data_IF_239692711835
#
_entry.id   IF_239692711835
#
_cell.length_a   1.000
_cell.length_b   1.000
_cell.length_c   1.000
_cell.angle_alpha   90.00
_cell.angle_beta   90.00
_cell.angle_gamma   90.00
#
_symmetry.space_group_name_H-M   'P 1'
#
loop_
_entity.id
_entity.type
_entity.pdbx_description
1 polymer ?
#
# COMPACT_ATOMS: atom_id res chain seq x y z
N UNK A 1 -27.85 16.85 8.59
CA UNK A 1 -27.89 15.83 7.76
C UNK A 1 -26.61 15.25 7.85
N UNK A 2 -26.39 14.23 8.32
CA UNK A 2 -25.31 13.03 8.22
C UNK A 2 -25.29 12.21 6.84
N UNK A 3 -25.33 12.80 5.51
CA UNK A 3 -25.26 11.62 4.61
C UNK A 3 -24.21 10.72 4.67
N UNK A 4 -24.54 9.44 5.18
CA UNK A 4 -23.80 8.50 5.56
C UNK A 4 -23.57 7.55 3.57
N UNK A 5 -22.86 7.69 3.62
CA UNK A 5 -22.29 7.12 1.91
C UNK A 5 -22.04 5.52 2.07
N UNK A 6 -22.83 4.78 1.78
CA UNK A 6 -22.50 3.55 2.02
C UNK A 6 -21.82 3.38 0.68
N UNK A 7 -20.36 3.84 1.03
CA UNK A 7 -19.23 2.51 -0.31
C UNK A 7 -20.20 1.45 -0.20
N UNK A 8 -20.44 0.83 -0.84
CA UNK A 8 -20.97 -0.33 -1.66
C UNK A 8 -19.21 -0.97 -1.82
N UNK A 9 -18.86 -1.81 -0.60
CA UNK A 9 -17.93 -2.31 -1.01
C UNK A 9 -17.73 -3.36 -2.92
N UNK A 10 -17.80 -2.98 -3.86
CA UNK A 10 -17.70 -3.51 -4.91
C UNK A 10 -17.46 -4.47 -4.98
N UNK A 11 -18.06 -5.62 -4.99
CA UNK A 11 -17.64 -7.34 -4.64
C UNK A 11 -16.63 -6.97 -5.92
N UNK A 12 -15.75 -7.83 -4.73
CA UNK A 12 -14.06 -8.38 -5.89
C UNK A 12 -13.99 -9.28 -6.12
N UNK A 13 -15.43 -9.53 -6.78
CA UNK A 13 -16.03 -10.72 -8.13
C UNK A 13 -15.59 -10.17 -9.56
N UNK A 14 -15.69 -8.75 -9.63
CA UNK A 14 -15.62 -7.84 -10.95
C UNK A 14 -14.58 -8.12 -12.24
N UNK A 15 -14.40 -9.06 -11.64
CA UNK A 15 -12.52 -9.48 -12.55
C UNK A 15 -13.09 -10.59 -13.42
N UNK A 16 -14.20 -11.28 -13.93
CA UNK A 16 -14.89 -11.61 -15.18
C UNK A 16 -13.82 -11.19 -16.52
N UNK A 17 -13.16 -11.99 -17.36
CA UNK A 17 -12.97 -12.08 -18.54
C UNK A 17 -11.50 -11.11 -18.59
N UNK A 18 -10.28 -11.45 -19.62
CA UNK A 18 -9.48 -10.72 -19.67
C UNK A 18 -9.37 -9.69 -20.84
N UNK A 19 -9.97 -8.79 -20.02
CA UNK A 19 -9.85 -7.41 -20.83
C UNK A 19 -8.26 -6.67 -20.10
N UNK A 20 -7.73 -6.53 -21.52
CA UNK A 20 -6.36 -5.76 -21.69
C UNK A 20 -5.69 -4.57 -20.83
N UNK A 21 -6.90 -4.05 -20.16
CA UNK A 21 -7.12 -2.81 -19.47
C UNK A 21 -6.14 -2.47 -18.36
N UNK A 22 -5.46 -2.01 -17.93
CA UNK A 22 -3.89 -2.04 -17.45
C UNK A 22 -4.60 -1.62 -16.01
N UNK A 23 -4.01 -2.40 -14.71
CA UNK A 23 -5.03 -2.64 -13.73
C UNK A 23 -5.00 -0.73 -12.68
N UNK A 24 -3.72 -0.34 -12.94
CA UNK A 24 -4.09 1.14 -12.60
C UNK A 24 -4.76 1.98 -13.28
N UNK A 25 -5.45 1.82 -14.71
CA UNK A 25 -6.31 2.41 -14.74
C UNK A 25 -7.79 2.19 -14.68
N UNK A 26 -7.96 0.61 -14.22
CA UNK A 26 -9.59 0.64 -14.02
C UNK A 26 -9.19 0.34 -12.68
N UNK A 27 -8.68 0.47 -11.90
CA UNK A 27 -8.84 0.59 -10.11
C UNK A 27 -8.79 2.44 -10.02
N UNK A 28 -8.30 2.96 -10.68
CA UNK A 28 -7.96 4.44 -10.79
C UNK A 28 -9.55 5.18 -11.08
N UNK A 29 -9.87 4.69 -12.25
CA UNK A 29 -11.59 4.62 -12.32
C UNK A 29 -12.34 4.57 -11.26
N UNK A 30 -12.31 3.23 -10.68
CA UNK A 30 -13.35 3.20 -9.94
C UNK A 30 -13.10 3.84 -9.00
N UNK A 31 -11.96 4.28 -8.25
CA UNK A 31 -11.53 5.12 -6.96
C UNK A 31 -11.94 6.60 -7.41
N UNK A 32 -11.76 7.13 -8.28
CA UNK A 32 -11.88 8.21 -8.65
C UNK A 32 -10.43 9.16 -8.75
N UNK A 33 -9.18 7.88 -8.63
CA UNK A 33 -7.89 8.59 -8.50
C UNK A 33 -6.83 8.56 -9.76
N UNK A 34 -6.14 9.18 -9.96
CA UNK A 34 -5.54 9.26 -11.33
C UNK A 34 -4.33 8.45 -11.23
N UNK A 35 -4.31 7.02 -12.18
CA UNK A 35 -3.81 5.90 -12.30
C UNK A 35 -2.47 5.94 -11.96
N UNK A 36 -1.93 7.62 -12.71
CA UNK A 36 -0.04 7.71 -12.52
C UNK A 36 0.05 7.92 -11.04
N UNK A 37 -0.82 8.60 -10.27
CA UNK A 37 -0.24 8.91 -8.93
C UNK A 37 -0.61 7.25 -8.13
N UNK A 38 -1.61 6.64 -8.31
CA UNK A 38 -1.27 5.04 -7.88
C UNK A 38 -0.13 4.66 -8.09
N UNK A 39 0.84 3.94 -9.27
CA UNK A 39 1.79 4.11 -9.82
C UNK A 39 2.73 4.15 -8.89
N UNK A 40 2.51 5.72 -9.01
CA UNK A 40 3.65 6.70 -7.77
C UNK A 40 4.13 6.36 -6.67
N UNK A 41 2.78 6.08 -6.01
CA UNK A 41 3.02 5.74 -4.19
C UNK A 41 3.49 3.95 -4.43
N UNK A 42 2.98 3.31 -4.99
CA UNK A 42 3.85 2.15 -5.04
C UNK A 42 4.89 2.06 -5.51
N UNK A 43 5.61 2.57 -6.63
CA UNK A 43 6.76 2.95 -6.72
C UNK A 43 7.42 3.63 -5.76
N UNK A 44 7.09 4.36 -4.78
CA UNK A 44 7.75 4.96 -3.74
C UNK A 44 7.85 3.72 -2.42
N UNK A 45 6.41 3.22 -2.25
CA UNK A 45 6.77 2.08 -1.08
C UNK A 45 7.30 0.92 -1.08
N UNK A 46 7.26 0.62 -2.47
CA UNK A 46 7.97 -0.47 -2.17
C UNK A 46 9.28 -0.98 -3.85
N UNK A 47 9.32 0.33 -4.37
CA UNK A 47 9.65 -0.04 -6.16
C UNK A 47 8.87 -1.07 -7.00
N UNK A 48 7.96 -1.08 -6.51
CA UNK A 48 6.66 -1.87 -7.60
C UNK A 48 7.13 -3.54 -7.06
N UNK A 49 7.80 -3.45 -5.75
CA UNK A 49 8.27 -4.88 -5.49
C UNK A 49 6.45 -5.83 -5.26
N UNK A 50 5.97 -6.45 -5.49
CA UNK A 50 5.18 -7.47 -4.94
C UNK A 50 5.02 -8.37 -3.40
N UNK A 51 6.17 -8.77 -3.54
CA UNK A 51 6.56 -9.43 -1.89
C UNK A 51 7.21 -8.93 -1.09
N UNK A 52 7.09 -7.61 -0.51
CA UNK A 52 7.89 -6.98 0.63
C UNK A 52 7.14 -7.10 1.31
N UNK A 53 7.67 -7.33 2.29
CA UNK A 53 6.96 -7.36 4.10
C UNK A 53 8.06 -5.95 4.48
N UNK A 54 7.66 -4.87 5.19
CA UNK A 54 8.34 -4.28 5.92
C UNK A 54 7.59 -3.54 7.30
N UNK A 55 8.72 -3.24 8.20
CA UNK A 55 7.79 -2.77 9.35
C UNK A 55 9.20 -1.99 10.42
N UNK A 56 8.94 -1.77 11.09
CA UNK A 56 9.66 -0.75 12.18
C UNK A 56 10.03 -1.55 13.40
N UNK A 57 11.42 -1.43 13.71
CA UNK A 57 12.35 -2.52 14.56
C UNK A 57 12.76 -1.98 16.22
N UNK A 58 12.13 -0.80 15.91
CA UNK A 58 12.45 0.64 17.26
C UNK A 58 10.81 -0.14 18.16
N UNK A 59 10.01 -0.72 17.52
CA UNK A 59 8.84 -1.33 18.50
C UNK A 59 8.89 -2.72 18.90
N UNK A 60 9.88 -3.21 18.75
CA UNK A 60 10.32 -4.76 18.73
C UNK A 60 10.77 -4.81 20.08
N UNK A 61 10.38 -6.04 20.95
CA UNK A 61 11.42 -6.16 21.54
C UNK A 61 12.36 -6.68 21.42
N UNK A 62 13.59 -7.12 22.45
CA UNK A 62 15.53 -7.85 21.84
C UNK A 62 14.62 -9.47 22.02
N UNK A 63 13.64 -9.77 22.62
CA UNK A 63 13.13 -11.27 21.69
C UNK A 63 13.03 -11.25 20.61
N UNK A 64 11.48 -10.56 20.34
CA UNK A 64 11.56 -10.52 18.98
C UNK A 64 12.36 -10.40 18.03
N UNK A 65 13.35 -9.47 18.29
CA UNK A 65 14.70 -9.34 17.16
C UNK A 65 14.99 -10.82 17.13
N UNK A 66 15.44 -10.78 17.97
CA UNK A 66 16.58 -12.49 17.75
C UNK A 66 15.37 -13.61 17.29
N UNK A 67 14.07 -13.96 17.85
CA UNK A 67 13.40 -14.73 16.95
C UNK A 67 12.90 -14.39 15.26
N UNK A 68 12.92 -13.40 14.86
CA UNK A 68 12.91 -12.55 14.12
C UNK A 68 14.13 -13.20 12.99
N UNK A 69 14.97 -13.24 13.44
CA UNK A 69 16.41 -12.93 13.14
C UNK A 69 16.89 -14.57 12.70
N UNK A 70 16.35 -15.12 13.95
CA UNK A 70 16.70 -16.89 13.81
C UNK A 70 15.56 -17.38 12.80
N UNK A 71 14.36 -16.57 12.50
CA UNK A 71 13.28 -17.08 11.72
C UNK A 71 13.93 -16.94 10.15
N UNK A 72 14.51 -15.68 9.81
CA UNK A 72 15.20 -15.45 8.49
C UNK A 72 15.97 -16.36 7.78
N UNK A 73 17.54 -16.63 8.84
CA UNK A 73 18.39 -17.39 9.33
C UNK A 73 17.61 -18.75 8.55
N UNK A 74 17.09 -19.18 9.33
CA UNK A 74 16.50 -20.70 9.56
C UNK A 74 15.65 -21.25 7.61
N UNK A 75 15.11 -19.90 7.46
CA UNK A 75 14.16 -20.11 6.10
C UNK A 75 15.26 -19.88 4.46
N UNK A 76 16.56 -18.79 5.07
CA UNK A 76 17.29 -18.30 4.02
C UNK A 76 16.79 -17.09 3.33
N UNK A 77 16.23 -16.01 4.30
CA UNK A 77 15.38 -14.96 3.32
C UNK A 77 16.21 -13.71 3.78
N UNK A 78 16.31 -13.50 3.08
CA UNK A 78 17.18 -11.99 3.16
C UNK A 78 16.71 -10.80 3.60
N UNK A 79 17.07 -10.39 4.42
CA UNK A 79 16.28 -8.87 5.04
C UNK A 79 17.79 -7.64 4.84
N UNK A 80 16.96 -6.24 4.17
CA UNK A 80 17.16 -5.11 4.20
C UNK A 80 17.07 -4.11 5.63
N UNK A 81 17.74 -3.56 6.47
CA UNK A 81 17.86 -2.47 7.11
C UNK A 81 17.94 -1.17 7.05
N UNK A 82 16.99 -0.31 6.86
CA UNK A 82 17.38 0.69 6.56
C UNK A 82 17.01 1.83 8.12
N UNK A 83 17.85 2.49 8.65
CA UNK A 83 17.92 3.34 9.62
C UNK A 83 16.61 2.21 10.53
N UNK A 84 15.30 2.21 10.48
CA UNK A 84 14.39 1.89 11.71
C UNK A 84 13.34 0.91 10.94
N UNK A 85 13.33 1.12 10.11
CA UNK A 85 12.27 0.04 9.02
C UNK A 85 13.56 -1.74 8.87
N UNK A 86 12.76 -2.09 8.66
CA UNK A 86 13.43 -3.82 8.11
C UNK A 86 12.42 -3.58 6.96
N UNK A 87 12.95 -4.12 5.67
CA UNK A 87 12.45 -4.78 4.92
C UNK A 87 13.12 -5.68 3.94
N UNK A 88 11.69 -7.27 4.03
CA UNK A 88 11.95 -8.31 3.47
C UNK A 88 11.42 -8.15 2.15
N UNK A 89 12.81 -8.74 1.59
CA UNK A 89 12.20 -8.77 -0.11
C UNK A 89 11.79 -10.68 -0.24
N UNK A 90 11.28 -11.27 -0.48
CA UNK A 90 10.60 -12.34 -0.71
C UNK A 90 10.98 -12.87 -2.18
N UNK A 91 11.14 -13.85 -2.54
CA UNK A 91 11.27 -14.33 -3.97
C UNK A 91 9.91 -14.61 -4.58
N UNK A 92 9.17 -15.12 -3.70
CA UNK A 92 7.93 -15.69 -4.26
C UNK A 92 6.75 -15.31 -2.70
N UNK A 93 5.33 -15.16 -3.51
CA UNK A 93 4.48 -15.53 -2.88
C UNK A 93 4.58 -16.43 -1.47
N UNK A 94 4.82 -17.11 -1.62
CA UNK A 94 5.34 -18.49 -0.24
C UNK A 94 6.10 -18.15 0.53
N UNK A 95 7.27 -17.64 0.06
CA UNK A 95 8.35 -17.42 1.11
C UNK A 95 7.33 -15.83 1.90
N UNK A 96 7.22 -14.76 1.38
CA UNK A 96 6.38 -13.42 1.59
C UNK A 96 5.33 -14.04 2.62
N UNK A 97 4.09 -14.94 2.45
CA UNK A 97 3.38 -15.68 2.58
C UNK A 97 4.28 -16.40 4.40
N UNK A 98 4.97 -16.69 4.43
CA UNK A 98 5.58 -17.46 5.63
C UNK A 98 6.15 -16.28 6.64
N UNK A 99 6.70 -15.32 6.12
CA UNK A 99 7.04 -13.67 6.80
C UNK A 99 6.31 -13.17 7.39
N UNK A 100 5.00 -12.78 6.94
CA UNK A 100 3.23 -12.77 7.19
C UNK A 100 3.08 -13.38 8.42
N UNK A 101 2.87 -14.78 7.97
CA UNK A 101 2.49 -15.58 9.04
C UNK A 101 3.31 -16.05 10.32
N UNK A 102 4.54 -15.67 9.90
CA UNK A 102 5.63 -15.49 11.71
C UNK A 102 5.32 -14.09 12.23
N UNK A 103 5.21 -13.41 11.32
CA UNK A 103 5.31 -11.68 12.08
C UNK A 103 3.74 -11.83 12.88
N UNK A 104 2.47 -11.87 12.24
CA UNK A 104 1.45 -12.36 12.58
C UNK A 104 0.77 -13.29 13.76
N UNK A 105 1.75 -14.72 13.72
CA UNK A 105 1.22 -15.43 14.74
C UNK A 105 2.28 -14.90 16.07
N UNK A 106 3.49 -14.29 16.26
CA UNK A 106 3.65 -13.63 17.16
C UNK A 106 3.91 -12.51 17.72
N UNK A 107 3.15 -12.11 17.40
CA UNK A 107 2.14 -10.18 17.93
C UNK A 107 3.21 -9.93 17.40
N UNK A 108 3.56 -9.31 16.58
CA UNK A 108 4.74 -8.52 15.78
C UNK A 108 4.00 -7.31 15.79
N UNK A 109 5.04 -5.85 16.02
CA UNK A 109 4.14 -4.75 16.21
C UNK A 109 3.46 -4.40 14.28
N UNK A 110 2.97 -3.17 14.22
CA UNK A 110 2.47 -3.19 12.74
C UNK A 110 3.42 -3.49 11.61
N UNK A 111 3.08 -3.97 10.34
CA UNK A 111 3.83 -4.41 9.50
C UNK A 111 3.19 -3.73 8.32
N UNK A 112 4.13 -3.84 6.73
CA UNK A 112 2.99 -3.38 5.81
C UNK A 112 3.55 -4.24 4.71
N UNK A 113 2.46 -4.96 3.77
CA UNK A 113 3.02 -5.90 3.23
C UNK A 113 2.22 -5.26 1.40
N UNK A 114 3.26 -5.92 0.56
CA UNK A 114 3.27 -5.68 -0.84
C UNK A 114 3.04 -4.81 -1.67
N UNK A 115 3.05 -4.69 -2.75
CA UNK A 115 2.93 -3.54 -3.43
C UNK A 115 2.73 -2.05 -3.52
N UNK A 116 1.60 -1.50 -2.55
CA UNK A 116 1.41 -0.36 -2.05
C UNK A 116 1.50 -0.34 -0.09
N UNK A 117 2.04 -1.29 0.23
CA UNK A 117 2.74 -1.12 1.80
C UNK A 117 1.69 -0.84 2.60
N UNK A 118 0.13 -2.29 2.77
CA UNK A 118 -0.89 -1.91 3.21
C UNK A 118 -0.55 -2.09 4.27
N UNK A 119 -0.30 -1.44 5.62
CA UNK A 119 -0.30 -1.66 6.64
C UNK A 119 -1.33 -2.40 7.64
N UNK A 120 -1.12 -3.26 8.31
CA UNK A 120 -1.67 -4.43 9.51
C UNK A 120 -2.48 -3.82 10.31
N UNK A 121 -2.54 -2.21 10.75
CA UNK A 121 -3.70 -2.00 11.16
C UNK A 121 -5.02 -1.87 10.56
N UNK A 122 -5.25 -2.20 8.90
CA UNK A 122 -6.38 -2.27 8.52
C UNK A 122 -6.85 -3.85 8.53
N UNK A 123 -6.82 -4.20 9.16
CA UNK A 123 -6.94 -5.91 9.43
C UNK A 123 -8.90 -5.92 9.97
N UNK A 124 -9.28 -4.59 10.30
CA UNK A 124 -10.88 -4.71 10.48
C UNK A 124 -11.10 -4.94 9.26
N UNK A 125 -10.64 -3.82 8.23
CA UNK A 125 -11.09 -3.61 7.05
C UNK A 125 -10.94 -4.60 5.92
N UNK A 126 -9.80 -5.28 6.15
CA UNK A 126 -9.09 -6.54 5.60
C UNK A 126 -10.55 -7.78 5.49
N UNK A 127 -10.45 -7.81 6.81
CA UNK A 127 -11.27 -8.84 8.23
C UNK A 127 -13.27 -9.02 6.44
N UNK A 128 -13.61 -7.48 6.77
CA UNK A 128 -15.05 -6.97 6.12
C UNK A 128 -14.90 -7.17 4.96
N UNK A 129 -13.32 -7.19 4.11
CA UNK A 129 -13.59 -7.48 3.35
C UNK A 129 -13.73 -9.03 2.50
N UNK A 130 -13.25 -9.59 3.37
CA UNK A 130 -13.11 -11.31 3.60
C UNK A 130 -11.33 -11.39 2.93
N UNK A 131 -10.37 -10.69 2.93
CA UNK A 131 -9.00 -10.07 2.18
C UNK A 131 -8.42 -10.70 3.51
N UNK A 132 -7.40 -11.67 3.35
CA UNK A 132 -6.44 -12.29 4.28
C UNK A 132 -5.12 -11.19 3.84
N UNK A 133 -4.58 -11.34 5.15
CA UNK A 133 -2.87 -10.95 4.50
C UNK A 133 -2.13 -11.36 3.53
N UNK A 134 -2.35 -12.89 3.43
CA UNK A 134 -1.72 -13.21 2.24
C UNK A 134 -2.36 -13.22 0.46
N UNK A 135 -3.45 -12.50 0.51
CA UNK A 135 -3.98 -12.22 -0.39
C UNK A 135 -3.82 -10.58 -1.07
N UNK A 136 -2.52 -9.98 0.08
CA UNK A 136 -2.28 -8.77 -0.40
C UNK A 136 -0.88 -9.08 -1.05
N UNK A 137 -0.38 -9.91 -1.23
CA UNK A 137 0.95 -10.40 -2.54
C UNK A 137 0.20 -10.56 -3.76
N UNK A 138 -1.09 -10.74 -3.99
CA UNK A 138 -1.99 -9.96 -5.26
C UNK A 138 -1.70 -8.59 -5.75
N UNK A 139 -0.77 -8.63 -6.72
CA UNK A 139 -0.94 -6.79 -7.15
C UNK A 139 -2.22 -5.90 -7.57
N UNK A 140 -3.30 -7.14 -7.50
CA UNK A 140 -4.66 -6.08 -7.68
C UNK A 140 -5.57 -6.11 -7.07
N UNK A 141 -5.54 -7.06 -5.89
CA UNK A 141 -5.76 -6.83 -4.46
C UNK A 141 -5.42 -5.96 -3.81
N UNK A 142 -4.25 -5.97 -3.75
CA UNK A 142 -3.23 -4.83 -2.94
C UNK A 142 -3.34 -3.63 -3.58
N UNK A 143 -3.43 -3.12 -4.64
CA UNK A 143 -3.61 -2.07 -5.29
C UNK A 143 -4.94 -1.41 -5.29
N UNK A 144 -6.08 -2.58 -5.34
CA UNK A 144 -7.53 -2.00 -4.91
C UNK A 144 -7.82 -1.59 -3.46
N UNK A 145 -6.47 -2.23 -2.20
CA UNK A 145 -7.16 -2.26 -0.85
C UNK A 145 -6.43 -0.77 -0.82
N UNK A 146 -5.25 -0.49 -1.51
CA UNK A 146 -4.28 1.14 -1.89
C UNK A 146 -4.83 2.36 -1.61
N UNK A 147 -5.55 2.06 -2.93
CA UNK A 147 -6.56 2.93 -3.66
C UNK A 147 -7.76 3.70 -3.03
N UNK A 148 -8.14 2.16 -2.17
CA UNK A 148 -9.52 2.58 -1.12
C UNK A 148 -9.11 3.39 0.09
N UNK A 149 -8.11 3.43 0.58
CA UNK A 149 -7.31 3.75 1.71
C UNK A 149 -6.87 5.24 1.39
N UNK A 150 -6.75 5.55 0.13
CA UNK A 150 -6.13 6.65 -0.01
C UNK A 150 -7.75 7.13 -0.75
N UNK A 151 -8.26 7.03 -1.28
CA UNK A 151 -9.65 7.37 -1.59
C UNK A 151 -10.05 8.25 -0.20
N UNK A 152 -10.14 7.00 0.79
CA UNK A 152 -10.45 7.93 2.27
C UNK A 152 -9.70 8.88 2.80
N UNK A 153 -8.25 8.85 2.44
CA UNK A 153 -7.75 10.31 2.67
C UNK A 153 -8.00 11.70 1.64
N UNK A 154 -8.18 11.25 0.25
CA UNK A 154 -8.53 12.28 -0.32
C UNK A 154 -10.08 12.70 0.35
N UNK A 155 -10.73 12.10 0.84
CA UNK A 155 -12.42 12.67 1.26
C UNK A 155 -12.02 13.44 2.29
N UNK A 156 -11.04 12.92 3.75
CA UNK A 156 -10.51 13.72 4.95
C UNK A 156 -10.05 14.77 4.52
N UNK A 157 -9.38 14.92 3.58
CA UNK A 157 -7.98 16.21 3.49
C UNK A 157 -8.75 17.14 2.24
N UNK A 158 -8.19 18.32 2.80
CA UNK A 158 -8.82 19.33 1.43
C UNK A 158 -7.42 19.00 0.50
N UNK A 159 -6.40 19.05 0.74
CA UNK A 159 -5.55 19.01 -0.33
C UNK A 159 -4.67 17.65 -0.91
N UNK A 160 -4.48 17.41 -1.81
CA UNK A 160 -3.59 16.30 -2.40
C UNK A 160 -2.12 15.89 -1.27
N UNK A 161 -1.35 17.04 -0.63
CA UNK A 161 0.09 16.93 -0.35
C UNK A 161 -0.89 16.42 0.86
N UNK A 162 -1.54 16.50 2.04
CA UNK A 162 -2.20 16.37 2.95
C UNK A 162 -2.85 14.55 3.29
N UNK A 163 -3.88 14.48 1.91
CA UNK A 163 -4.21 13.39 1.76
C UNK A 163 -3.08 11.78 1.39
N UNK A 164 -1.75 12.47 0.39
CA UNK A 164 -0.97 11.79 0.50
C UNK A 164 0.01 11.04 1.25
N UNK A 165 0.31 12.22 2.65
CA UNK A 165 0.66 12.27 3.53
C UNK A 165 0.18 11.25 4.82
N UNK A 166 -1.39 11.58 4.75
CA UNK A 166 -2.11 10.80 5.42
C UNK A 166 -2.21 9.41 5.11
N UNK A 167 -1.69 9.27 4.21
CA UNK A 167 -1.68 7.71 3.88
C UNK A 167 -0.34 6.72 4.43
N UNK A 168 0.69 7.37 4.06
CA UNK A 168 1.96 6.93 4.69
C UNK A 168 1.89 7.38 6.65
N UNK A 169 0.57 7.52 7.54
CA UNK A 169 0.27 7.53 8.30
C UNK A 169 0.46 8.80 9.03
N UNK A 170 1.63 9.76 8.64
CA UNK A 170 1.32 11.44 9.48
C UNK A 170 1.47 12.62 8.51
N UNK A 171 0.83 13.51 8.68
CA UNK A 171 0.70 14.55 8.10
C UNK A 171 1.61 15.77 7.98
N UNK A 172 1.97 16.34 9.22
CA UNK A 172 2.99 16.93 9.32
C UNK A 172 4.42 16.91 9.07
N UNK A 173 5.34 17.47 9.25
CA UNK A 173 6.54 17.30 8.52
C UNK A 173 6.96 15.88 8.00
N UNK A 174 6.32 15.57 6.73
CA UNK A 174 6.51 14.35 6.58
C UNK A 174 6.91 14.50 4.96
N UNK A 175 7.59 14.40 4.24
CA UNK A 175 8.30 14.42 3.12
C UNK A 175 8.11 13.51 1.99
N UNK A 176 6.94 12.35 2.32
CA UNK A 176 6.65 11.45 1.83
C UNK A 176 5.44 11.94 0.66
N UNK A 177 4.26 13.12 0.16
CA UNK A 177 4.11 13.40 -0.72
C UNK A 177 4.94 14.23 -1.87
N UNK A 178 6.32 14.94 -1.30
CA UNK A 178 7.29 15.38 -2.43
C UNK A 178 7.96 14.24 -2.73
N UNK A 179 8.19 13.03 -2.50
CA UNK A 179 9.04 11.62 -2.68
C UNK A 179 8.03 11.33 -4.11
N UNK A 180 6.45 10.96 -3.28
CA UNK A 180 5.31 10.67 -4.45
C UNK A 180 5.04 11.06 -5.77
N UNK A 181 5.39 12.95 -5.55
CA UNK A 181 5.48 14.36 -6.42
C UNK A 181 6.31 14.15 -7.54
N UNK A 182 7.60 13.46 -6.76
CA UNK A 182 8.64 13.45 -7.69
C UNK A 182 8.30 12.74 -8.79
N UNK A 183 8.57 10.90 -8.60
CA UNK A 183 7.94 9.88 -9.16
C UNK A 183 6.76 10.02 -10.00
N UNK A 184 5.86 10.98 -9.92
CA UNK A 184 4.34 11.46 -10.35
C UNK A 184 4.70 12.61 -11.25
N UNK A 185 5.96 13.10 -11.55
CA UNK A 185 6.47 14.26 -12.29
C UNK A 185 7.02 13.03 -13.86
N UNK A 186 8.28 12.10 -13.15
CA UNK A 186 8.63 11.67 -13.93
C UNK A 186 8.14 10.53 -15.61
N UNK A 187 6.45 10.33 -14.70
CA UNK A 187 5.72 9.76 -15.62
C UNK A 187 5.18 10.70 -16.86
N UNK A 188 5.40 12.56 -16.66
CA UNK A 188 4.74 13.03 -17.54
C UNK A 188 5.16 13.47 -18.66
N UNK A 189 6.88 12.97 -18.61
CA UNK A 189 7.80 12.97 -19.72
C UNK A 189 7.55 14.76 -19.87
N UNK A 190 8.61 15.10 -20.67
CA UNK A 190 8.36 16.24 -21.24
C UNK A 190 7.01 17.48 -21.60
N UNK A 191 5.87 17.26 -21.18
CA UNK A 191 4.70 17.73 -21.43
C UNK A 191 4.84 18.83 -20.80
N UNK A 192 4.82 19.92 -21.13
CA UNK A 192 4.96 21.36 -21.05
C UNK A 192 3.98 22.27 -20.27
N UNK A 193 4.52 22.77 -19.13
CA UNK A 193 4.59 23.48 -17.96
C UNK A 193 2.81 24.17 -17.85
N UNK A 194 2.14 23.21 -17.31
CA UNK A 194 0.32 23.41 -17.39
C UNK A 194 -0.05 22.96 -16.82
N UNK A 195 -0.58 23.26 -15.03
CA UNK A 195 -1.35 23.05 -14.33
C UNK A 195 -2.09 21.18 -14.30
N UNK A 196 -1.12 20.58 -13.73
CA UNK A 196 -1.57 19.02 -13.28
C UNK A 196 -2.46 19.35 -12.41
N UNK A 197 -3.58 19.35 -12.71
CA UNK A 197 -4.25 19.12 -11.44
C UNK A 197 -5.01 17.69 -11.56
N UNK A 198 -4.41 16.95 -10.17
CA UNK A 198 -5.04 15.76 -9.74
C UNK A 198 -5.97 15.51 -9.18
N UNK A 199 -6.64 14.78 -10.37
CA UNK A 199 -8.02 14.82 -10.00
C UNK A 199 -8.71 13.84 -9.48
N UNK A 200 -9.06 13.77 -8.30
CA UNK A 200 -9.56 13.30 -7.46
C UNK A 200 -10.91 13.48 -7.74
N UNK A 201 -11.87 12.75 -8.40
CA UNK A 201 -13.14 12.86 -8.50
C UNK A 201 -14.01 12.34 -7.54
N UNK A 202 -14.90 12.55 -6.67
CA UNK A 202 -15.90 11.64 -6.22
C UNK A 202 -16.74 10.68 -6.76
N UNK A 203 -17.32 9.83 -6.93
CA UNK A 203 -17.76 8.66 -7.61
C UNK A 203 -19.34 9.31 -7.16
N UNK A 204 -20.00 9.72 -8.18
CA UNK A 204 -21.64 10.30 -8.05
C UNK A 204 -22.60 8.84 -8.15
#
# INVERSE_FOLDING_TARGET
MLKIFFFLLVPFYLFGAPNSENIWVKVGKIYGIEPRLLYSIAKVESDLDRYVVAFSFNKMTPKQVQDLSAFLEKNRIESKQHTQVIAIRSKNKAEASKVVHFLYTNNYPRFDTGIMQINSIHKPLLDKAGISFYDLFDPKINIQVGAYILATCFEKHKNAKDAINAYNGKINDNPYSAKVFKEFKKLYGSYQSGQTKLYYRNPS
#
